data_IF_455196980817
#
_entry.id   IF_455196980817
#
_cell.length_a   1.000
_cell.length_b   1.000
_cell.length_c   1.000
_cell.angle_alpha   90.00
_cell.angle_beta   90.00
_cell.angle_gamma   90.00
#
_symmetry.space_group_name_H-M   'P 1'
#
loop_
_entity.id
_entity.type
_entity.pdbx_description
1 polymer ?
#
# COMPACT_ATOMS: atom_id res chain seq x y z
N UNK A 1 35.89 -11.04 -11.36
CA UNK A 1 34.84 -10.58 -10.13
C UNK A 1 35.45 -10.91 -8.73
N UNK A 2 35.80 -10.06 -8.10
CA UNK A 2 36.36 -10.15 -6.43
C UNK A 2 35.21 -10.90 -5.31
N UNK A 3 35.79 -12.37 -4.98
CA UNK A 3 34.66 -12.98 -3.96
C UNK A 3 35.21 -12.32 -2.88
N UNK A 4 34.16 -11.26 -2.73
CA UNK A 4 34.23 -10.60 -1.15
C UNK A 4 34.14 -11.21 -0.06
N UNK A 5 35.06 -12.10 0.59
CA UNK A 5 34.67 -13.09 1.66
C UNK A 5 33.97 -12.42 3.20
N UNK A 6 33.52 -11.28 2.93
CA UNK A 6 32.98 -10.87 4.10
C UNK A 6 31.34 -11.70 4.21
N UNK A 7 31.14 -12.46 4.97
CA UNK A 7 29.65 -13.67 4.70
C UNK A 7 29.02 -12.46 4.98
N UNK A 8 27.91 -12.11 4.25
CA UNK A 8 27.01 -11.21 4.46
C UNK A 8 26.09 -11.44 5.15
N UNK A 9 25.99 -10.54 6.15
CA UNK A 9 24.56 -11.04 6.91
C UNK A 9 23.56 -10.52 6.44
N UNK A 10 23.15 -11.09 5.90
CA UNK A 10 21.26 -11.53 5.47
C UNK A 10 20.31 -10.37 6.45
N UNK A 11 20.18 -9.41 5.74
CA UNK A 11 19.40 -8.02 6.88
C UNK A 11 18.58 -7.42 5.95
N UNK A 12 17.12 -6.94 6.28
CA UNK A 12 16.21 -6.56 6.04
C UNK A 12 16.72 -4.99 5.43
N UNK A 13 15.96 -4.20 4.73
CA UNK A 13 16.20 -2.83 3.98
C UNK A 13 16.21 -2.60 5.07
N UNK A 14 16.09 -0.94 4.83
CA UNK A 14 16.31 0.04 6.14
C UNK A 14 14.86 0.42 6.16
N UNK A 15 14.25 0.46 7.94
CA UNK A 15 12.83 0.54 7.88
C UNK A 15 11.89 -0.64 7.20
N UNK A 16 11.89 -1.78 7.18
CA UNK A 16 11.38 -2.92 6.66
C UNK A 16 11.48 -3.81 7.94
N UNK A 17 10.94 -4.95 7.88
CA UNK A 17 10.66 -5.79 9.36
C UNK A 17 9.80 -6.87 8.46
N UNK A 18 10.40 -8.01 8.90
CA UNK A 18 9.66 -9.43 8.83
C UNK A 18 8.75 -9.52 9.90
N UNK A 19 7.56 -10.39 9.62
CA UNK A 19 6.45 -10.44 10.97
C UNK A 19 6.29 -11.79 11.18
N UNK A 20 6.98 -12.02 12.40
CA UNK A 20 7.39 -13.79 13.05
C UNK A 20 5.77 -14.09 12.92
N UNK A 21 5.80 -15.35 13.79
CA UNK A 21 4.61 -16.48 13.59
C UNK A 21 3.25 -15.39 14.75
N UNK A 22 4.03 -15.43 15.79
CA UNK A 22 3.35 -14.41 16.70
C UNK A 22 2.46 -13.21 16.56
N UNK A 23 3.52 -12.39 15.88
CA UNK A 23 2.83 -10.83 15.10
C UNK A 23 1.71 -11.38 13.99
N UNK A 24 1.99 -12.68 13.19
CA UNK A 24 1.38 -12.85 11.62
C UNK A 24 -0.09 -13.36 12.07
N UNK A 25 -0.08 -13.89 13.67
CA UNK A 25 -1.62 -14.47 14.23
C UNK A 25 -2.52 -13.32 14.48
N UNK A 26 -2.02 -12.44 15.41
CA UNK A 26 -2.16 -11.22 16.05
C UNK A 26 -3.05 -10.60 14.31
N UNK A 27 -1.79 -10.14 13.38
CA UNK A 27 -2.51 -9.11 12.34
C UNK A 27 -3.75 -10.19 11.54
N UNK A 28 -3.70 -11.64 11.41
CA UNK A 28 -4.76 -12.48 11.37
C UNK A 28 -5.99 -12.30 11.61
N UNK A 29 -5.69 -12.21 12.86
CA UNK A 29 -6.99 -11.59 13.64
C UNK A 29 -8.08 -10.14 13.57
N UNK A 30 -6.83 -9.43 13.68
CA UNK A 30 -7.32 -7.83 12.85
C UNK A 30 -7.48 -7.61 11.63
N UNK A 31 -6.99 -8.58 10.36
CA UNK A 31 -7.20 -8.60 9.39
C UNK A 31 -8.95 -9.20 9.08
N UNK A 32 -9.33 -10.18 9.67
CA UNK A 32 -10.23 -10.57 10.20
C UNK A 32 -11.31 -10.02 10.49
N UNK A 33 -10.74 -9.26 11.68
CA UNK A 33 -11.96 -8.39 12.29
C UNK A 33 -12.09 -7.39 11.46
N UNK A 34 -11.30 -6.41 10.33
CA UNK A 34 -11.44 -5.36 9.45
C UNK A 34 -12.56 -6.02 8.22
N UNK A 35 -12.27 -7.64 7.59
CA UNK A 35 -12.97 -8.17 6.47
C UNK A 35 -14.23 -8.32 7.07
N UNK A 36 -14.25 -8.73 8.65
CA UNK A 36 -16.26 -9.26 8.79
C UNK A 36 -16.74 -7.98 9.06
N UNK A 37 -16.25 -6.62 9.66
CA UNK A 37 -16.79 -5.22 9.96
C UNK A 37 -16.85 -4.64 8.11
N UNK A 38 -16.17 -4.85 7.07
CA UNK A 38 -16.46 -4.26 6.08
C UNK A 38 -17.54 -5.18 5.28
N UNK A 39 -17.55 -6.85 5.27
CA UNK A 39 -18.98 -7.46 5.31
C UNK A 39 -20.10 -6.90 5.90
N UNK A 40 -20.32 -6.84 7.05
CA UNK A 40 -21.37 -5.80 7.84
C UNK A 40 -21.80 -4.78 7.27
N UNK A 41 -20.97 -4.21 7.08
CA UNK A 41 -21.40 -2.63 6.71
C UNK A 41 -22.03 -3.01 5.00
N UNK A 42 -21.65 -4.04 4.49
CA UNK A 42 -22.20 -4.25 3.02
C UNK A 42 -23.27 -5.16 3.07
N UNK A 43 -24.12 -5.71 4.22
CA UNK A 43 -24.89 -6.21 4.25
C UNK A 43 -26.26 -5.46 4.81
N UNK A 44 -25.59 -4.47 5.70
CA UNK A 44 -26.66 -3.00 6.32
C UNK A 44 -26.64 -2.04 5.05
N UNK A 45 -25.95 -2.08 4.14
CA UNK A 45 -26.30 -0.67 2.99
C UNK A 45 -26.81 -1.57 2.21
N UNK A 46 -26.77 -2.92 1.73
CA UNK A 46 -27.90 -3.41 0.73
C UNK A 46 -29.08 -3.68 1.08
N UNK A 47 -29.45 -3.95 2.22
CA UNK A 47 -30.66 -3.60 3.24
C UNK A 47 -31.55 -2.51 3.14
N UNK A 48 -30.54 -1.42 3.04
CA UNK A 48 -30.88 0.17 3.16
C UNK A 48 -30.86 1.12 1.65
N UNK A 49 -29.77 0.82 0.65
CA UNK A 49 -29.63 1.76 -0.39
C UNK A 49 -29.41 0.19 -1.40
N UNK A 50 -29.87 0.90 -2.82
CA UNK A 50 -28.96 0.91 -4.23
C UNK A 50 -27.97 1.12 -4.43
N UNK A 51 -27.10 1.51 -3.47
CA UNK A 51 -25.84 1.87 -3.39
C UNK A 51 -24.69 0.26 -4.27
N UNK A 52 -24.11 0.70 -5.38
CA UNK A 52 -23.04 -0.37 -5.96
C UNK A 52 -22.12 -0.35 -5.14
N UNK A 53 -21.69 -1.01 -4.35
CA UNK A 53 -20.48 -1.46 -4.08
C UNK A 53 -19.71 -2.29 -4.39
N UNK A 54 -18.85 -1.40 -4.71
CA UNK A 54 -17.09 -1.92 -5.58
C UNK A 54 -15.85 -2.67 -4.75
N UNK A 55 -16.23 -4.02 -4.57
CA UNK A 55 -14.78 -4.62 -4.15
C UNK A 55 -14.02 -4.73 -5.15
N UNK A 56 -12.41 -4.22 -4.52
CA UNK A 56 -11.60 -3.42 -5.68
C UNK A 56 -10.55 -4.61 -4.97
N UNK A 57 -10.13 -5.50 -5.67
CA UNK A 57 -9.30 -6.13 -5.96
C UNK A 57 -7.94 -5.68 -5.82
N UNK A 58 -7.28 -6.08 -4.78
CA UNK A 58 -6.23 -5.27 -4.64
C UNK A 58 -5.35 -3.88 -5.67
N UNK A 59 -5.01 -3.11 -5.37
CA UNK A 59 -4.27 -2.34 -6.44
C UNK A 59 -2.98 -2.73 -6.87
N UNK A 60 -2.36 -2.95 -7.56
CA UNK A 60 -1.24 -3.01 -7.90
C UNK A 60 -0.38 -2.60 -6.98
N UNK A 61 1.35 -3.14 -6.43
CA UNK A 61 2.01 -2.28 -5.79
C UNK A 61 2.82 -1.34 -6.51
N UNK A 62 3.15 -1.61 -7.89
CA UNK A 62 3.78 -0.53 -8.80
C UNK A 62 2.33 0.46 -9.43
N UNK A 63 2.61 1.59 -9.50
CA UNK A 63 2.15 2.47 -10.09
C UNK A 63 3.41 3.58 -11.17
N UNK A 64 2.32 4.11 -12.28
CA UNK A 64 3.23 4.88 -13.18
C UNK A 64 3.77 6.26 -12.51
N UNK A 65 4.97 6.69 -12.54
CA UNK A 65 5.39 7.64 -12.03
C UNK A 65 4.51 9.28 -11.43
N UNK A 66 3.97 9.41 -13.08
CA UNK A 66 3.15 10.63 -13.44
C UNK A 66 1.66 10.62 -12.46
N UNK A 67 1.03 9.49 -12.40
CA UNK A 67 0.05 9.04 -11.18
C UNK A 67 0.24 9.75 -9.59
N UNK A 68 1.47 9.62 -9.30
CA UNK A 68 1.72 10.19 -7.86
C UNK A 68 2.30 11.92 -7.27
N UNK A 69 1.83 12.71 -8.79
CA UNK A 69 2.81 13.97 -8.87
C UNK A 69 2.14 14.80 -7.92
N UNK A 70 1.47 14.20 -6.81
CA UNK A 70 0.25 15.60 -6.22
C UNK A 70 1.80 15.69 -4.47
N UNK A 71 2.14 17.14 -4.68
CA UNK A 71 2.69 17.41 -3.36
C UNK A 71 1.68 17.92 -2.21
N UNK A 72 1.91 17.14 -0.98
CA UNK A 72 1.19 17.46 0.04
C UNK A 72 1.43 18.52 1.00
N UNK A 73 1.16 19.76 1.05
CA UNK A 73 1.07 20.62 1.55
C UNK A 73 2.86 21.29 1.46
N UNK A 74 2.91 21.60 0.05
CA UNK A 74 4.47 21.88 -0.54
C UNK A 74 5.35 21.31 -0.24
N UNK A 75 5.06 20.21 0.65
CA UNK A 75 6.39 19.21 0.29
C UNK A 75 5.93 18.23 -0.73
N UNK A 76 7.59 18.05 -1.26
CA UNK A 76 7.71 16.77 -2.25
C UNK A 76 7.72 15.73 -1.96
N UNK A 77 6.46 14.81 -2.17
CA UNK A 77 6.67 13.44 -1.55
C UNK A 77 7.74 12.86 -2.04
N UNK A 78 8.78 12.05 -1.58
CA UNK A 78 10.06 11.29 -2.15
C UNK A 78 9.54 9.74 -2.38
N UNK A 79 8.94 9.96 -3.52
CA UNK A 79 8.21 8.10 -3.98
C UNK A 79 10.13 7.15 -4.02
N UNK A 80 9.42 6.25 -3.53
CA UNK A 80 10.18 5.00 -3.90
C UNK A 80 10.34 4.29 -5.53
N UNK A 81 11.61 5.38 -6.58
CA UNK A 81 11.21 5.22 -7.96
C UNK A 81 12.19 3.82 -8.16
N UNK A 82 11.08 3.09 -9.13
CA UNK A 82 12.14 1.95 -9.52
C UNK A 82 13.11 2.64 -10.82
N UNK A 83 14.52 1.79 -10.60
CA UNK A 83 15.62 1.93 -11.61
C UNK A 83 14.94 1.58 -13.08
N UNK A 84 15.34 2.61 -13.60
CA UNK A 84 14.59 1.92 -15.36
C UNK A 84 15.05 0.88 -15.75
N UNK A 85 14.48 -0.28 -16.68
CA UNK A 85 14.72 -1.45 -17.17
C UNK A 85 14.43 -1.14 -18.77
N UNK A 86 14.04 -0.11 -19.07
CA UNK A 86 13.80 0.08 -20.88
C UNK A 86 12.09 0.49 -20.72
N UNK A 87 11.45 -0.06 -19.86
CA UNK A 87 10.17 0.07 -19.50
C UNK A 87 9.55 1.79 -19.15
N UNK A 88 8.40 1.92 -19.04
CA UNK A 88 7.92 3.45 -18.58
C UNK A 88 8.54 3.74 -17.25
N UNK A 89 8.97 5.16 -16.33
CA UNK A 89 8.79 4.94 -15.17
C UNK A 89 7.89 4.38 -14.11
N UNK A 90 7.90 3.87 -13.10
CA UNK A 90 7.15 3.50 -12.15
C UNK A 90 7.86 3.29 -10.61
N UNK A 91 7.17 3.78 -10.05
CA UNK A 91 7.75 4.09 -8.03
C UNK A 91 6.30 2.63 -7.45
N UNK A 92 6.34 2.77 -6.10
CA UNK A 92 6.26 2.05 -5.09
C UNK A 92 4.58 2.66 -4.65
N UNK A 93 3.72 2.22 -4.45
CA UNK A 93 2.65 3.40 -4.07
C UNK A 93 2.95 4.00 -2.76
N UNK A 94 2.44 5.22 -2.64
CA UNK A 94 2.45 5.63 -1.64
C UNK A 94 0.78 6.22 -0.84
N UNK A 95 -0.07 6.20 -1.58
CA UNK A 95 -1.57 6.68 -1.57
C UNK A 95 -2.15 5.65 -2.30
N UNK A 96 -2.96 4.55 -1.47
CA UNK A 96 -4.12 3.90 -2.06
C UNK A 96 -5.22 4.16 -2.89
N UNK A 97 -5.26 4.52 -4.20
CA UNK A 97 -6.10 4.44 -4.64
C UNK A 97 -6.05 5.95 -5.52
N UNK A 98 -5.33 7.02 -5.65
CA UNK A 98 -5.32 8.34 -6.61
C UNK A 98 -5.64 7.66 -8.18
N UNK A 99 -5.17 6.34 -8.84
CA UNK A 99 -5.73 6.09 -9.88
C UNK A 99 -6.80 5.01 -10.06
N UNK A 100 -7.55 4.51 -9.29
CA UNK A 100 -8.66 3.91 -9.10
C UNK A 100 -9.89 4.89 -9.01
N UNK A 101 -10.03 5.96 -8.27
CA UNK A 101 -10.73 6.68 -8.26
C UNK A 101 -10.54 7.33 -9.55
N UNK A 102 -9.99 8.00 -10.02
CA UNK A 102 -9.82 8.54 -11.78
C UNK A 102 -10.17 7.61 -12.60
N UNK A 103 -10.08 6.37 -12.56
CA UNK A 103 -10.64 5.70 -13.36
C UNK A 103 -11.92 5.26 -13.60
N UNK A 104 -12.41 5.60 -12.19
CA UNK A 104 -13.66 4.66 -12.09
C UNK A 104 -14.88 6.05 -12.51
N UNK A 105 -14.57 7.02 -12.63
CA UNK A 105 -15.06 8.22 -12.79
C UNK A 105 -16.66 8.51 -11.81
N UNK A 106 -16.50 7.83 -10.74
CA UNK A 106 -17.29 8.22 -9.33
C UNK A 106 -16.97 9.12 -8.41
N UNK A 107 -18.42 9.79 -8.62
CA UNK A 107 -18.45 11.20 -7.15
C UNK A 107 -18.01 10.55 -6.46
N UNK A 108 -18.32 9.50 -5.72
CA UNK A 108 -18.61 9.00 -4.41
C UNK A 108 -18.60 7.51 -4.71
N UNK A 109 -17.76 6.43 -3.85
CA UNK A 109 -18.45 5.26 -3.45
C UNK A 109 -17.85 4.38 -2.35
N UNK A 110 -18.19 3.58 -1.81
CA UNK A 110 -17.86 2.89 -0.54
C UNK A 110 -17.03 1.92 -1.00
N UNK A 111 -15.86 2.05 -0.22
CA UNK A 111 -14.80 0.43 -0.29
C UNK A 111 -14.32 0.33 0.78
N UNK A 112 -13.28 -0.69 1.18
CA UNK A 112 -12.16 -1.18 2.02
C UNK A 112 -11.01 -1.62 1.27
N UNK A 113 -10.13 -1.11 1.58
CA UNK A 113 -8.85 -1.97 0.66
C UNK A 113 -7.50 -2.08 1.99
N UNK A 114 -6.69 -3.25 2.28
CA UNK A 114 -5.80 -3.54 3.20
C UNK A 114 -4.66 -3.68 2.04
N UNK A 115 -3.72 -3.29 2.47
CA UNK A 115 -2.79 -3.30 1.85
C UNK A 115 -1.31 -2.34 1.88
N UNK A 116 -0.02 -3.10 1.80
CA UNK A 116 1.20 -2.51 2.10
C UNK A 116 1.39 -0.80 1.04
N UNK A 117 1.77 0.14 1.70
CA UNK A 117 2.61 1.57 1.38
C UNK A 117 3.93 1.12 1.71
N UNK A 118 4.25 2.26 0.96
CA UNK A 118 5.61 2.07 0.65
C UNK A 118 6.22 3.86 0.93
N UNK A 119 6.94 4.82 1.98
CA UNK A 119 7.42 5.95 1.83
C UNK A 119 9.00 5.82 2.02
N UNK A 120 9.67 6.89 1.53
CA UNK A 120 10.78 7.45 2.00
C UNK A 120 10.70 8.41 2.95
N UNK A 121 10.09 8.30 4.39
CA UNK A 121 10.22 8.90 5.85
C UNK A 121 11.82 8.81 5.81
N UNK A 122 12.16 9.68 6.46
CA UNK A 122 13.43 9.52 7.46
C UNK A 122 13.36 8.17 8.65
N UNK A 123 13.34 6.80 8.31
CA UNK A 123 13.34 6.30 9.67
C UNK A 123 13.57 6.67 11.03
N UNK A 124 12.24 5.75 11.93
CA UNK A 124 12.50 5.84 13.56
C UNK A 124 11.66 4.92 13.49
N UNK A 125 12.25 4.83 15.49
CA UNK A 125 11.49 3.66 16.14
C UNK A 125 10.14 3.51 15.25
N UNK A 126 9.45 4.65 15.27
CA UNK A 126 8.16 4.63 15.46
C UNK A 126 7.70 4.87 13.73
N UNK A 127 9.05 5.05 12.93
CA UNK A 127 8.29 4.99 11.17
C UNK A 127 8.89 4.31 10.11
N UNK A 128 8.04 3.68 9.58
CA UNK A 128 8.23 2.73 8.68
C UNK A 128 8.27 2.59 7.10
N UNK A 129 9.12 2.24 6.75
CA UNK A 129 9.35 3.00 5.13
C UNK A 129 8.35 1.81 4.56
N UNK A 130 7.80 0.40 5.19
CA UNK A 130 6.88 -0.15 4.71
C UNK A 130 5.92 -0.96 5.67
N UNK A 131 4.78 -0.64 5.26
CA UNK A 131 3.53 -0.99 6.64
C UNK A 131 2.49 -1.17 5.66
#
# INVERSE_FOLDING_TARGET
MERNGSRRLLKPAKGTHDFVNEQMIIRGEHFQSCQTFSRDMKTSEALFSRGKHFQFAGAPALETRDTHGKTRGGKKIINCDLAGQGGKPCCLKYEPFVRQEAMIGMASFKRCQISKVYRRDNPSKVRYQEF
#
